data_IF_808422924792
#
_entry.id   IF_808422924792
#
_cell.length_a   1.000
_cell.length_b   1.000
_cell.length_c   1.000
_cell.angle_alpha   90.00
_cell.angle_beta   90.00
_cell.angle_gamma   90.00
#
_symmetry.space_group_name_H-M   'P 1'
#
loop_
_entity.id
_entity.type
_entity.pdbx_description
1 polymer ?
#
# COMPACT_ATOMS: atom_id res chain seq x y z
N UNK A 1 -21.42 -37.11 12.14
CA UNK A 1 -21.20 -35.90 10.77
C UNK A 1 -20.64 -35.13 11.29
N UNK A 2 -19.34 -35.20 11.40
CA UNK A 2 -18.78 -33.56 10.94
C UNK A 2 -19.15 -32.70 10.74
N UNK A 3 -19.24 -31.51 11.42
CA UNK A 3 -19.03 -30.32 10.57
C UNK A 3 -17.65 -30.08 10.25
N UNK A 4 -17.92 -29.55 8.41
CA UNK A 4 -17.06 -28.86 7.64
C UNK A 4 -15.83 -28.10 8.71
N UNK A 5 -14.78 -28.12 9.04
CA UNK A 5 -14.08 -27.05 9.53
C UNK A 5 -13.51 -26.04 8.61
N UNK A 6 -14.64 -25.00 8.48
CA UNK A 6 -14.30 -24.18 7.80
C UNK A 6 -13.33 -23.40 7.97
N UNK A 7 -11.84 -23.95 7.45
CA UNK A 7 -10.47 -23.82 7.45
C UNK A 7 -10.75 -21.92 7.26
N UNK A 8 -10.88 -21.17 8.50
CA UNK A 8 -10.41 -19.98 8.56
C UNK A 8 -8.91 -19.54 8.51
N UNK A 9 -8.48 -19.08 7.32
CA UNK A 9 -7.29 -18.77 6.77
C UNK A 9 -7.01 -17.37 7.62
N UNK A 10 -5.75 -17.32 8.62
CA UNK A 10 -5.24 -15.86 8.56
C UNK A 10 -4.65 -15.29 7.79
N UNK A 11 -4.91 -14.21 7.30
CA UNK A 11 -4.66 -13.25 6.69
C UNK A 11 -3.30 -11.99 7.48
N UNK A 12 -2.03 -12.40 7.30
CA UNK A 12 -0.96 -11.95 7.83
C UNK A 12 -0.95 -10.45 6.96
N UNK A 13 -0.93 -9.17 7.57
CA UNK A 13 -0.67 -7.80 6.16
C UNK A 13 0.50 -6.97 7.32
N UNK A 14 1.47 -6.97 6.07
CA UNK A 14 2.76 -6.24 6.82
C UNK A 14 3.01 -4.79 6.59
N UNK A 15 2.94 -3.57 6.83
CA UNK A 15 3.14 -2.70 5.81
C UNK A 15 4.62 -2.01 6.09
N UNK A 16 5.49 -2.71 5.29
CA UNK A 16 6.63 -2.10 5.39
C UNK A 16 7.05 -0.67 5.10
N UNK A 17 6.48 0.17 6.26
CA UNK A 17 6.83 1.42 6.85
C UNK A 17 7.88 2.19 6.54
N UNK A 18 8.58 3.87 6.03
CA UNK A 18 9.80 4.08 6.63
C UNK A 18 9.56 3.81 8.34
N UNK A 19 11.28 3.34 8.82
CA UNK A 19 11.33 3.02 9.32
C UNK A 19 10.42 1.83 10.69
N UNK A 20 9.96 1.34 10.11
CA UNK A 20 9.11 0.37 10.31
C UNK A 20 8.07 -0.59 9.57
N UNK A 21 8.04 -1.92 10.42
CA UNK A 21 7.19 -2.62 9.72
C UNK A 21 6.03 -2.63 10.77
N UNK A 22 5.09 -2.60 10.24
CA UNK A 22 3.88 -2.37 11.15
C UNK A 22 2.90 -3.87 10.52
N UNK A 23 2.65 -4.57 11.17
CA UNK A 23 1.99 -5.95 11.02
C UNK A 23 0.94 -6.14 11.91
N UNK A 24 0.16 -6.77 11.29
CA UNK A 24 -1.90 -7.43 11.47
C UNK A 24 -2.59 -8.47 11.32
N UNK A 25 -2.40 -9.15 12.07
CA UNK A 25 -3.30 -10.17 11.58
C UNK A 25 -4.84 -10.31 11.61
N UNK A 26 -5.01 -10.32 10.35
CA UNK A 26 -7.09 -10.43 9.87
C UNK A 26 -7.16 -11.82 9.68
N UNK A 27 -8.31 -11.97 10.53
CA UNK A 27 -8.97 -13.07 10.01
C UNK A 27 -10.60 -12.64 10.16
N UNK A 28 -11.26 -13.72 9.51
CA UNK A 28 -12.93 -14.12 8.86
C UNK A 28 -13.40 -14.85 9.33
N UNK A 29 -14.25 -14.07 10.10
CA UNK A 29 -15.52 -15.37 11.05
C UNK A 29 -16.99 -14.46 9.98
N UNK A 30 -17.22 -15.69 9.71
CA UNK A 30 -18.75 -15.58 8.79
C UNK A 30 -18.92 -14.59 7.39
N UNK A 31 -17.60 -14.32 6.90
CA UNK A 31 -16.88 -13.81 5.81
C UNK A 31 -16.43 -12.58 6.20
N UNK A 32 -16.50 -11.89 7.94
CA UNK A 32 -16.69 -10.42 8.54
C UNK A 32 -15.18 -11.03 8.77
N UNK A 33 -14.22 -9.48 8.39
CA UNK A 33 -13.15 -9.19 8.54
C UNK A 33 -13.18 -8.64 10.12
N UNK A 34 -12.05 -9.06 11.29
CA UNK A 34 -11.40 -8.50 12.51
C UNK A 34 -10.53 -8.40 12.14
N UNK A 35 -9.82 -7.82 13.39
CA UNK A 35 -8.11 -7.91 13.50
C UNK A 35 -7.90 -8.51 14.64
N UNK A 36 -7.31 -9.82 14.61
CA UNK A 36 -6.73 -10.36 16.04
C UNK A 36 -5.77 -10.14 16.88
N UNK A 37 -4.59 -9.42 16.44
CA UNK A 37 -3.20 -9.26 16.66
C UNK A 37 -2.53 -8.01 15.88
N UNK A 38 -1.82 -7.44 16.30
CA UNK A 38 -1.33 -6.13 15.57
C UNK A 38 0.32 -5.63 16.55
N UNK A 39 1.29 -5.74 15.84
CA UNK A 39 2.57 -5.01 16.52
C UNK A 39 3.42 -4.09 15.19
N UNK A 40 4.28 -3.41 15.91
CA UNK A 40 5.03 -2.51 15.29
C UNK A 40 6.34 -2.62 15.45
N UNK A 41 7.28 -3.27 14.89
CA UNK A 41 8.72 -3.18 14.99
C UNK A 41 9.70 -1.96 14.46
N UNK A 42 10.22 -1.26 15.21
CA UNK A 42 11.04 -0.17 14.45
C UNK A 42 12.29 -0.12 14.10
N UNK A 43 12.66 0.51 13.39
CA UNK A 43 14.39 0.16 12.82
C UNK A 43 15.06 1.70 12.10
N UNK A 44 16.06 1.56 12.04
CA UNK A 44 17.07 2.94 12.09
C UNK A 44 18.05 2.37 11.02
N UNK A 45 18.48 3.09 10.15
CA UNK A 45 19.16 2.65 9.13
C UNK A 45 19.37 1.17 9.19
N UNK A 46 20.75 0.25 9.23
CA UNK A 46 20.36 -0.55 9.04
C UNK A 46 20.26 -1.83 10.15
N UNK A 47 19.52 -1.53 10.52
CA UNK A 47 17.97 -2.23 11.74
C UNK A 47 17.12 -3.06 11.30
N UNK A 48 16.97 -2.89 10.13
CA UNK A 48 15.70 -3.96 9.32
C UNK A 48 16.02 -5.44 9.47
N UNK A 49 17.36 -6.26 9.25
CA UNK A 49 17.55 -7.45 9.66
C UNK A 49 16.47 -7.66 10.51
N UNK A 50 16.71 -7.26 12.17
CA UNK A 50 16.51 -7.04 13.50
C UNK A 50 14.81 -7.08 13.42
N UNK A 51 14.25 -6.34 12.88
CA UNK A 51 12.77 -6.02 12.54
C UNK A 51 12.11 -7.30 12.10
N UNK A 52 13.06 -7.77 10.78
CA UNK A 52 12.52 -8.66 10.49
C UNK A 52 12.47 -9.98 11.03
N UNK A 53 13.97 -10.06 11.88
CA UNK A 53 13.86 -11.32 13.07
C UNK A 53 12.72 -10.97 13.61
N UNK A 54 12.75 -10.25 14.49
CA UNK A 54 11.26 -10.06 15.14
C UNK A 54 9.62 -9.69 14.88
N UNK A 55 9.25 -9.41 13.58
CA UNK A 55 8.58 -9.76 12.99
C UNK A 55 8.00 -11.63 12.53
N UNK A 56 9.45 -12.08 12.27
CA UNK A 56 9.26 -13.35 12.07
C UNK A 56 9.06 -14.53 13.49
N UNK A 57 9.32 -14.36 14.27
CA UNK A 57 9.09 -14.39 15.85
C UNK A 57 7.65 -14.48 16.11
N UNK A 58 7.11 -13.32 15.69
CA UNK A 58 5.17 -12.77 16.31
C UNK A 58 4.72 -13.53 15.08
N UNK A 59 5.45 -13.92 14.03
CA UNK A 59 4.28 -14.50 13.24
C UNK A 59 4.04 -15.92 14.12
N UNK A 60 5.08 -16.69 14.10
CA UNK A 60 5.48 -17.65 14.50
C UNK A 60 4.62 -18.05 16.08
N UNK A 61 4.31 -16.88 16.78
CA UNK A 61 3.77 -17.29 17.98
C UNK A 61 2.22 -18.06 17.64
N UNK A 62 1.61 -17.14 16.81
CA UNK A 62 0.26 -17.83 16.34
C UNK A 62 0.72 -19.31 15.06
N UNK A 63 -0.78 -19.92 16.12
CA UNK A 63 -0.75 -21.06 15.59
C UNK A 63 -1.72 -21.29 14.70
N UNK A 64 -2.75 -20.58 13.31
CA UNK A 64 -3.31 -21.06 12.58
C UNK A 64 -2.63 -22.12 11.73
N UNK A 65 -3.60 -23.38 11.11
CA UNK A 65 -3.34 -24.28 10.13
C UNK A 65 -2.69 -23.51 8.59
N UNK A 66 -3.51 -22.45 8.13
CA UNK A 66 -3.13 -22.11 7.07
C UNK A 66 -2.71 -20.04 7.12
N UNK A 67 -2.26 -19.59 6.12
CA UNK A 67 -1.42 -18.38 7.13
C UNK A 67 -1.14 -17.75 5.36
N UNK A 68 -1.72 -16.52 5.04
CA UNK A 68 -1.03 -15.73 3.74
C UNK A 68 -0.70 -15.06 4.26
N UNK A 69 0.48 -14.04 3.83
CA UNK A 69 1.51 -13.22 3.99
C UNK A 69 1.14 -12.60 2.93
N UNK A 70 0.89 -10.84 3.17
CA UNK A 70 0.68 -9.78 2.25
C UNK A 70 1.31 -8.70 3.13
N UNK A 71 2.41 -8.21 2.08
CA UNK A 71 3.11 -6.94 2.26
C UNK A 71 2.49 -5.87 1.35
N UNK A 72 2.61 -4.81 2.19
CA UNK A 72 2.23 -3.07 2.09
C UNK A 72 3.08 -2.52 1.76
N UNK A 73 4.06 -2.29 0.80
CA UNK A 73 5.19 -1.31 0.75
C UNK A 73 5.30 -0.01 0.16
N UNK A 74 5.94 0.66 1.78
CA UNK A 74 5.69 2.14 1.14
C UNK A 74 6.65 3.05 0.53
N UNK A 75 6.28 4.13 0.48
CA UNK A 75 6.94 4.87 -0.40
C UNK A 75 8.42 5.29 -0.81
N UNK A 76 8.98 4.72 -0.06
CA UNK A 76 10.75 4.66 -0.15
C UNK A 76 11.12 3.10 -0.71
N UNK A 77 10.22 2.49 -1.13
CA UNK A 77 10.50 1.14 -1.28
C UNK A 77 10.06 0.71 -3.09
N UNK A 78 9.40 1.82 -3.17
CA UNK A 78 8.10 1.89 -4.36
C UNK A 78 8.24 2.74 -5.39
N UNK A 79 8.70 2.88 -6.51
CA UNK A 79 8.32 3.78 -7.38
C UNK A 79 7.18 3.94 -8.47
N UNK A 80 6.74 5.20 -8.82
CA UNK A 80 5.48 5.19 -9.73
C UNK A 80 5.62 5.91 -10.71
N UNK A 81 4.53 5.91 -11.53
CA UNK A 81 4.04 6.49 -13.08
C UNK A 81 3.12 6.07 -13.15
N UNK A 82 2.52 6.62 -14.54
CA UNK A 82 1.91 6.36 -14.94
C UNK A 82 1.97 6.10 -16.49
N UNK A 83 1.60 5.34 -17.28
CA UNK A 83 1.11 5.10 -18.13
C UNK A 83 0.37 5.50 -19.03
N UNK A 84 0.70 6.51 -20.01
CA UNK A 84 -0.03 6.75 -21.19
C UNK A 84 -1.39 5.36 -21.89
N UNK A 85 -2.24 5.89 -21.77
CA UNK A 85 -3.20 5.16 -22.38
C UNK A 85 -2.97 4.57 -23.97
N UNK A 86 -2.68 3.27 -24.37
CA UNK A 86 -2.32 3.23 -26.08
C UNK A 86 -3.40 2.24 -26.61
N UNK A 87 -4.19 2.07 -27.56
CA UNK A 87 -5.10 0.68 -27.95
C UNK A 87 -3.97 -0.54 -28.02
N UNK A 88 -3.10 -0.39 -28.09
CA UNK A 88 -2.15 -1.34 -28.31
C UNK A 88 -2.24 -2.45 -26.85
N UNK A 89 -2.27 -1.51 -25.73
CA UNK A 89 -2.06 -2.33 -24.94
C UNK A 89 -3.06 -3.96 -24.34
N UNK A 90 -3.58 -4.06 -25.02
CA UNK A 90 -4.91 -5.18 -24.92
C UNK A 90 -3.97 -6.58 -24.68
N UNK A 91 -2.90 -6.65 -25.44
CA UNK A 91 -1.95 -7.79 -25.09
C UNK A 91 -1.23 -7.44 -23.47
N UNK A 92 -0.73 -8.61 -22.70
CA UNK A 92 -0.27 -8.34 -20.97
C UNK A 92 1.08 -7.40 -21.69
N UNK A 93 2.26 -8.52 -22.70
CA UNK A 93 3.22 -8.62 -22.72
C UNK A 93 4.12 -7.48 -23.54
N UNK A 94 2.92 -6.82 -24.48
CA UNK A 94 2.91 -5.41 -24.89
C UNK A 94 3.12 -4.95 -24.17
N UNK A 95 1.81 -4.61 -23.33
CA UNK A 95 1.51 -3.65 -22.00
C UNK A 95 3.29 -3.18 -21.12
N UNK A 96 3.30 -4.42 -21.06
CA UNK A 96 4.68 -4.49 -19.72
C UNK A 96 6.11 -4.15 -20.51
N UNK A 97 6.34 -4.35 -22.07
CA UNK A 97 7.75 -4.30 -22.52
C UNK A 97 7.36 -2.41 -22.70
N UNK A 98 6.13 -1.85 -23.09
CA UNK A 98 6.07 -0.79 -23.24
C UNK A 98 6.20 0.39 -21.56
N UNK A 99 5.64 -0.33 -20.61
CA UNK A 99 6.28 -0.09 -19.23
C UNK A 99 7.57 0.08 -18.78
N UNK A 100 8.30 -0.71 -19.16
CA UNK A 100 9.61 -1.24 -19.37
C UNK A 100 10.23 -0.04 -20.07
N UNK A 101 10.20 0.07 -21.33
CA UNK A 101 10.18 1.48 -21.84
C UNK A 101 10.65 2.59 -21.48
N UNK A 102 9.01 3.07 -20.93
CA UNK A 102 8.93 3.70 -20.01
C UNK A 102 9.56 4.25 -18.72
N UNK A 103 9.33 3.06 -17.80
CA UNK A 103 10.94 3.10 -16.99
C UNK A 103 12.00 3.79 -16.83
N UNK A 104 12.56 3.07 -18.03
CA UNK A 104 14.04 3.26 -18.61
C UNK A 104 14.03 4.79 -18.59
N UNK A 105 12.50 5.56 -19.68
CA UNK A 105 13.38 6.68 -20.11
C UNK A 105 12.91 7.65 -18.79
N UNK A 106 12.32 7.60 -17.87
CA UNK A 106 11.72 8.53 -16.74
C UNK A 106 13.05 8.26 -15.75
N UNK A 107 13.42 6.74 -15.32
CA UNK A 107 14.05 7.11 -14.39
C UNK A 107 15.45 6.29 -14.51
N UNK A 108 16.08 6.71 -15.93
CA UNK A 108 17.07 6.46 -16.17
C UNK A 108 17.63 4.95 -15.91
N UNK A 109 17.06 3.91 -15.49
CA UNK A 109 17.16 2.91 -14.76
C UNK A 109 17.00 1.68 -15.43
N UNK A 110 17.93 0.26 -15.28
CA UNK A 110 17.28 -0.70 -16.20
C UNK A 110 16.44 -1.31 -15.47
N UNK A 111 15.60 -1.50 -16.73
CA UNK A 111 14.05 -1.72 -16.12
C UNK A 111 13.99 -3.72 -15.53
N UNK A 112 14.82 -4.64 -15.78
CA UNK A 112 15.35 -5.93 -15.19
C UNK A 112 15.40 -5.64 -14.14
N UNK A 113 15.89 -4.75 -13.39
CA UNK A 113 16.20 -4.71 -12.18
C UNK A 113 14.39 -4.89 -11.05
N UNK A 114 13.24 -4.26 -11.75
CA UNK A 114 12.01 -3.47 -10.91
C UNK A 114 11.37 -5.21 -11.25
N UNK A 115 10.57 -5.58 -10.47
CA UNK A 115 8.93 -5.70 -10.78
C UNK A 115 7.61 -4.88 -10.80
N UNK A 116 7.07 -4.91 -11.67
CA UNK A 116 5.86 -4.00 -12.22
C UNK A 116 4.48 -4.36 -11.53
N UNK A 117 3.93 -3.59 -10.83
CA UNK A 117 2.73 -4.12 -10.67
C UNK A 117 1.44 -2.95 -11.31
N UNK A 118 0.44 -3.15 -12.48
CA UNK A 118 -0.60 -2.63 -13.09
C UNK A 118 -1.69 -2.35 -12.15
N UNK A 119 -2.36 -1.20 -12.05
CA UNK A 119 -3.52 -0.86 -11.34
C UNK A 119 -4.61 -1.32 -12.61
N UNK A 120 -5.89 -1.51 -11.79
CA UNK A 120 -6.91 -1.39 -13.14
C UNK A 120 -7.04 -0.73 -13.86
N UNK A 121 -6.98 -0.80 -15.46
CA UNK A 121 -6.91 -0.05 -16.24
C UNK A 121 -8.29 0.60 -16.21
N UNK A 122 -8.41 2.22 -16.39
CA UNK A 122 -9.32 3.12 -16.50
C UNK A 122 -9.19 3.34 -17.83
N UNK A 123 -10.45 3.62 -18.57
CA UNK A 123 -11.17 3.87 -20.14
C UNK A 123 -10.46 5.07 -20.12
N UNK A 124 -10.16 5.50 -21.52
CA UNK A 124 -9.19 7.08 -22.17
C UNK A 124 -8.45 7.22 -21.01
N UNK A 125 -7.98 6.72 -19.76
CA UNK A 125 -7.37 7.02 -18.68
C UNK A 125 -5.62 6.35 -18.75
N UNK A 126 -4.82 7.26 -18.40
CA UNK A 126 -3.85 6.45 -18.09
C UNK A 126 -3.68 5.42 -16.87
N UNK A 127 -3.00 3.97 -17.05
CA UNK A 127 -2.92 3.23 -16.00
C UNK A 127 -1.72 4.11 -14.99
N UNK A 128 -2.06 3.79 -13.53
CA UNK A 128 -0.94 3.23 -12.17
C UNK A 128 -0.24 2.46 -12.77
N UNK A 129 1.25 2.46 -12.43
CA UNK A 129 2.09 1.19 -12.19
C UNK A 129 3.06 1.63 -10.98
N UNK A 130 3.24 0.92 -10.70
CA UNK A 130 3.94 0.84 -9.24
C UNK A 130 5.30 -0.16 -9.58
N UNK A 131 6.70 -0.45 -9.22
CA UNK A 131 7.35 -1.25 -9.23
C UNK A 131 8.69 -0.45 -7.87
N UNK A 132 8.82 -1.70 -7.31
CA UNK A 132 9.85 -2.22 -6.29
C UNK A 132 11.15 -2.90 -7.17
N UNK A 133 12.06 -3.02 -6.47
CA UNK A 133 13.25 -3.37 -6.89
C UNK A 133 13.02 -5.47 -7.13
N UNK A 134 13.67 -6.04 -7.73
CA UNK A 134 13.54 -7.17 -7.80
C UNK A 134 14.20 -8.16 -6.70
N UNK A 135 15.32 -7.50 -6.36
CA UNK A 135 15.60 -7.75 -5.24
C UNK A 135 14.84 -7.82 -3.76
N UNK A 136 14.44 -6.75 -3.80
CA UNK A 136 13.45 -6.79 -2.39
C UNK A 136 12.20 -7.74 -2.76
N UNK A 137 11.46 -8.05 -4.20
CA UNK A 137 10.69 -8.66 -4.82
C UNK A 137 11.22 -10.32 -3.97
N UNK A 138 12.07 -10.46 -4.12
CA UNK A 138 12.74 -11.66 -4.16
C UNK A 138 12.99 -12.32 -2.24
N UNK A 139 13.53 -11.28 -1.73
CA UNK A 139 13.00 -11.46 0.01
C UNK A 139 11.79 -11.22 0.61
N UNK A 140 11.05 -10.41 0.07
CA UNK A 140 9.67 -10.84 0.90
C UNK A 140 9.10 -11.75 0.58
N UNK A 141 9.55 -12.79 -0.90
CA UNK A 141 8.83 -13.41 -0.83
C UNK A 141 9.33 -14.77 -0.28
N UNK A 142 10.97 -15.05 -0.14
CA UNK A 142 11.63 -15.60 0.73
C UNK A 142 11.40 -15.59 2.52
N UNK A 143 10.94 -14.42 2.62
CA UNK A 143 10.47 -14.07 4.07
C UNK A 143 9.44 -14.82 4.59
N UNK A 144 8.42 -14.82 3.31
CA UNK A 144 7.30 -15.56 3.70
C UNK A 144 7.26 -16.94 3.51
N UNK A 145 8.21 -17.47 2.68
CA UNK A 145 8.42 -19.27 2.80
C UNK A 145 8.68 -19.22 4.44
N UNK A 146 10.15 -18.73 4.86
CA UNK A 146 10.73 -18.77 5.83
C UNK A 146 9.69 -19.15 7.35
N UNK A 147 8.29 -18.12 6.87
CA UNK A 147 7.72 -17.88 8.15
C UNK A 147 6.56 -19.55 7.75
N UNK A 148 6.76 -19.97 6.76
CA UNK A 148 5.58 -20.85 6.37
C UNK A 148 4.56 -20.45 5.92
N UNK A 149 4.42 -19.11 5.37
CA UNK A 149 3.19 -18.75 4.88
C UNK A 149 3.13 -18.38 3.64
N UNK A 150 2.14 -18.69 2.68
CA UNK A 150 1.87 -18.39 1.44
C UNK A 150 2.30 -16.89 1.64
N UNK A 151 2.60 -16.56 0.43
CA UNK A 151 2.95 -15.30 -0.37
C UNK A 151 1.20 -14.78 -1.07
N UNK A 152 0.27 -13.98 0.06
CA UNK A 152 -0.90 -13.83 -0.85
C UNK A 152 -0.82 -12.39 -2.27
N UNK A 153 0.30 -11.58 -1.13
CA UNK A 153 0.70 -10.48 -2.54
C UNK A 153 1.87 -9.79 -1.49
N UNK A 154 2.36 -8.82 -2.84
CA UNK A 154 3.21 -7.60 -2.24
C UNK A 154 2.13 -6.57 -3.44
N UNK A 155 1.96 -5.24 -2.26
CA UNK A 155 1.06 -4.37 -2.74
C UNK A 155 2.04 -3.12 -2.75
N UNK A 156 1.84 -2.03 -3.59
CA UNK A 156 2.64 -0.99 -3.09
C UNK A 156 1.66 0.11 -2.11
N UNK A 157 1.92 1.06 -1.50
CA UNK A 157 0.98 1.52 -0.53
C UNK A 157 -0.31 2.09 -1.15
N UNK A 158 0.53 3.31 -1.89
CA UNK A 158 -0.51 4.48 -2.78
C UNK A 158 -1.62 3.49 -3.76
N UNK A 159 -0.89 2.49 -4.09
CA UNK A 159 -2.55 1.63 -5.18
C UNK A 159 -3.03 1.15 -3.97
N UNK A 160 -2.63 0.63 -3.01
CA UNK A 160 -3.51 -0.27 -2.35
C UNK A 160 -4.66 0.99 -1.45
N UNK A 161 -4.09 2.10 -0.74
CA UNK A 161 -4.74 3.75 -0.91
C UNK A 161 -5.85 3.40 -1.61
N UNK A 162 -5.27 3.81 -2.67
CA UNK A 162 -6.19 4.24 -3.89
C UNK A 162 -7.56 3.60 -4.36
N UNK A 163 -7.41 2.17 -4.24
CA UNK A 163 -7.75 1.26 -4.59
C UNK A 163 -8.87 0.65 -3.51
N UNK A 164 -8.83 1.20 -2.11
CA UNK A 164 -9.71 1.53 -0.79
C UNK A 164 -10.62 2.31 -1.10
N UNK A 165 -10.46 3.84 -1.25
CA UNK A 165 -10.98 4.46 -1.26
C UNK A 165 -11.56 5.07 -2.38
N UNK A 166 -11.49 4.43 -3.63
CA UNK A 166 -11.83 4.97 -5.25
C UNK A 166 -13.17 5.40 -5.57
N UNK A 167 -14.14 4.58 -4.43
CA UNK A 167 -15.45 4.67 -5.03
C UNK A 167 -15.98 6.27 -4.65
N UNK A 168 -14.74 7.01 -3.52
CA UNK A 168 -15.12 8.00 -2.58
C UNK A 168 -14.28 9.26 -3.47
N UNK A 169 -13.15 8.71 -4.40
CA UNK A 169 -12.22 9.87 -5.47
C UNK A 169 -12.96 9.95 -6.09
N UNK A 170 -13.76 8.69 -7.16
CA UNK A 170 -14.71 8.87 -8.38
C UNK A 170 -15.01 10.21 -8.75
N UNK A 171 -15.96 10.93 -7.43
CA UNK A 171 -16.83 11.04 -7.66
C UNK A 171 -16.67 12.51 -8.13
N UNK A 172 -15.15 13.21 -8.18
CA UNK A 172 -15.09 14.94 -8.35
C UNK A 172 -13.99 14.58 -8.77
N UNK A 173 -12.98 15.69 -9.21
CA UNK A 173 -11.29 16.49 -9.30
C UNK A 173 -11.32 16.54 -8.03
N UNK A 174 -9.67 16.06 -7.64
CA UNK A 174 -9.28 16.32 -6.38
C UNK A 174 -7.69 16.01 -6.33
N UNK A 175 -7.42 16.20 -5.12
CA UNK A 175 -5.50 14.95 -4.89
C UNK A 175 -6.19 14.20 -3.46
N UNK A 176 -5.64 13.02 -3.84
CA UNK A 176 -5.06 12.46 -2.88
C UNK A 176 -3.75 12.97 -1.77
N UNK A 177 -3.94 12.84 -0.77
CA UNK A 177 -1.97 12.78 -0.58
C UNK A 177 -2.43 11.44 0.83
N UNK A 178 -1.30 10.85 0.37
CA UNK A 178 -1.40 9.95 1.31
C UNK A 178 0.09 10.51 2.39
N UNK A 179 0.05 10.11 3.31
CA UNK A 179 1.33 10.33 4.04
C UNK A 179 1.67 8.60 5.53
N UNK A 180 2.65 9.01 5.00
CA UNK A 180 3.58 7.68 5.84
C UNK A 180 4.46 8.10 6.41
N UNK A 181 4.67 8.42 7.67
CA UNK A 181 6.13 8.79 8.13
C UNK A 181 6.40 10.65 7.67
N UNK A 182 7.64 10.62 7.13
CA UNK A 182 8.15 11.59 6.55
C UNK A 182 8.07 12.01 5.39
N UNK A 183 7.08 11.09 4.50
CA UNK A 183 6.82 11.01 3.03
C UNK A 183 5.61 10.99 2.94
N UNK A 184 5.00 11.94 1.63
CA UNK A 184 3.95 12.24 1.55
C UNK A 184 3.77 11.49 -0.51
N UNK A 185 2.79 10.68 -0.64
CA UNK A 185 2.32 10.70 -1.91
C UNK A 185 1.02 11.50 -2.27
N UNK A 186 1.25 12.56 -3.22
CA UNK A 186 0.35 13.30 -3.85
C UNK A 186 -0.23 12.71 -5.04
N UNK A 187 -1.55 12.03 -4.99
CA UNK A 187 -1.96 11.70 -6.76
C UNK A 187 -3.42 12.45 -7.07
N UNK A 188 -2.71 13.55 -8.01
CA UNK A 188 -4.28 14.35 -8.67
C UNK A 188 -4.71 13.37 -9.81
N UNK A 189 -6.16 13.57 -9.58
CA UNK A 189 -6.79 12.46 -10.26
C UNK A 189 -7.99 13.67 -10.64
N UNK A 190 -9.05 13.33 -11.34
CA UNK A 190 -9.82 13.66 -12.20
C UNK A 190 -10.97 11.85 -12.36
N UNK A 191 -12.11 12.32 -11.41
CA UNK A 191 -13.07 11.15 -11.63
C UNK A 191 -12.58 9.98 -11.87
N UNK A 192 -12.61 8.74 -12.38
CA UNK A 192 -11.51 8.15 -12.69
C UNK A 192 -10.19 7.81 -12.54
N UNK A 193 -9.64 8.72 -13.32
CA UNK A 193 -8.60 8.79 -13.72
C UNK A 193 -7.02 9.43 -12.97
N UNK A 194 -6.55 8.72 -12.77
CA UNK A 194 -4.70 9.41 -12.13
C UNK A 194 -4.44 10.27 -13.40
N UNK A 195 -3.95 11.44 -12.96
CA UNK A 195 -3.59 12.38 -13.68
C UNK A 195 -2.12 12.40 -13.63
N UNK A 196 -1.88 11.92 -12.07
CA UNK A 196 -0.31 12.64 -11.83
C UNK A 196 0.02 12.05 -10.13
N UNK A 197 1.11 11.94 -10.49
CA UNK A 197 1.45 11.21 -9.25
C UNK A 197 2.97 11.74 -8.63
N UNK A 198 3.34 12.26 -7.57
CA UNK A 198 4.42 12.69 -6.93
C UNK A 198 4.97 12.15 -5.43
N UNK A 199 5.65 11.16 -5.32
CA UNK A 199 6.19 11.13 -3.82
C UNK A 199 7.42 11.65 -3.45
N UNK A 200 7.03 12.34 -2.20
CA UNK A 200 8.58 13.10 -1.99
C UNK A 200 8.35 13.22 -0.45
N UNK A 201 9.79 13.52 0.08
CA UNK A 201 9.31 14.11 1.61
C UNK A 201 8.90 15.26 2.02
N UNK A 202 7.98 14.85 3.23
CA UNK A 202 7.69 16.21 3.64
C UNK A 202 8.35 17.41 4.58
N UNK A 203 8.41 17.98 4.07
CA UNK A 203 9.42 19.28 4.94
C UNK A 203 8.92 19.75 5.76
N UNK A 204 8.94 20.55 7.21
CA UNK A 204 8.27 21.18 7.80
C UNK A 204 7.27 22.44 7.72
N UNK A 205 8.00 23.53 6.82
CA UNK A 205 7.53 24.49 6.23
C UNK A 205 6.76 24.60 4.78
N UNK A 206 6.55 23.23 4.35
CA UNK A 206 5.38 23.12 3.41
C UNK A 206 3.83 22.71 3.49
N UNK A 207 3.96 24.79 3.75
CA UNK A 207 2.74 24.74 3.48
C UNK A 207 2.15 23.94 2.32
N UNK A 208 0.40 23.49 1.92
CA UNK A 208 0.32 22.77 1.24
C UNK A 208 0.67 23.96 -0.32
N UNK A 209 0.99 23.10 -0.82
CA UNK A 209 1.19 24.20 -2.19
C UNK A 209 -0.12 24.60 -2.38
N UNK A 210 -0.09 25.81 -3.27
CA UNK A 210 -0.90 26.49 -3.77
C UNK A 210 -1.72 25.90 -5.46
N UNK A 211 -1.06 24.68 -5.79
CA UNK A 211 -0.92 23.73 -7.00
C UNK A 211 -2.20 22.61 -6.40
N UNK A 212 -2.52 22.64 -5.39
CA UNK A 212 -3.37 21.37 -5.33
C UNK A 212 -5.03 21.59 -5.76
N UNK A 213 -5.24 21.23 -6.98
CA UNK A 213 -6.98 21.74 -7.72
C UNK A 213 -7.74 20.82 -7.16
N UNK A 214 -8.71 21.14 -6.85
CA UNK A 214 -9.99 20.27 -6.23
C UNK A 214 -9.87 20.22 -4.82
N UNK A 215 -10.42 19.20 -4.50
CA UNK A 215 -11.18 18.67 -3.13
C UNK A 215 -9.61 17.91 -2.34
N UNK A 216 -9.15 18.31 -1.46
CA UNK A 216 -8.01 17.62 -1.41
C UNK A 216 -8.52 16.44 -0.33
N UNK A 217 -8.13 15.25 0.44
CA UNK A 217 -8.50 14.10 0.42
C UNK A 217 -6.79 13.41 1.06
N UNK A 218 -7.20 13.32 2.59
CA UNK A 218 -5.75 13.12 3.18
C UNK A 218 -6.16 11.45 3.80
N UNK A 219 -4.94 10.72 3.57
CA UNK A 219 -5.28 9.20 4.11
C UNK A 219 -3.32 9.37 5.56
N UNK A 220 -3.65 9.14 6.51
CA UNK A 220 -2.23 8.99 7.27
C UNK A 220 -2.58 7.99 8.06
N UNK A 221 -1.05 7.65 7.91
CA UNK A 221 -0.61 6.66 9.31
C UNK A 221 -0.87 6.35 10.35
N UNK A 222 -0.35 8.43 10.77
CA UNK A 222 -0.46 8.66 12.50
C UNK A 222 -1.37 9.33 12.70
N UNK A 223 -1.54 9.31 13.83
CA UNK A 223 -2.44 9.88 15.04
C UNK A 223 -2.75 11.73 14.88
N UNK A 224 -1.01 11.95 14.18
CA UNK A 224 -0.83 13.45 13.79
C UNK A 224 -2.19 14.05 13.40
N UNK A 225 -2.93 14.84 14.30
CA UNK A 225 -3.92 16.03 13.71
C UNK A 225 -3.16 17.41 13.26
N UNK A 226 -2.39 16.85 12.08
CA UNK A 226 -1.68 17.70 11.57
C UNK A 226 -2.65 19.56 11.47
N UNK A 227 -2.49 20.54 11.83
CA UNK A 227 -3.11 21.66 11.79
C UNK A 227 -3.20 22.11 10.55
N UNK A 228 -3.88 21.43 9.20
CA UNK A 228 -3.62 21.51 8.28
C UNK A 228 -5.00 22.72 7.87
N UNK A 229 -4.86 24.16 8.04
CA UNK A 229 -5.52 25.16 7.73
C UNK A 229 -6.64 24.48 5.96
N UNK A 230 -7.68 25.44 6.07
CA UNK A 230 -8.66 24.86 4.97
C UNK A 230 -8.70 23.58 4.04
N UNK A 231 -10.22 23.21 4.38
CA UNK A 231 -10.78 22.28 3.28
C UNK A 231 -10.27 21.05 3.23
N UNK A 232 -9.01 20.63 3.57
CA UNK A 232 -9.07 19.28 3.41
C UNK A 232 -9.59 18.10 4.04
N UNK A 233 -10.18 17.11 3.81
CA UNK A 233 -11.18 15.88 4.08
C UNK A 233 -10.24 14.70 4.54
N UNK A 234 -10.02 14.06 5.84
CA UNK A 234 -9.53 12.72 6.16
C UNK A 234 -10.48 11.53 5.58
N UNK A 235 -9.29 10.94 5.17
CA UNK A 235 -10.11 9.49 4.92
C UNK A 235 -9.65 8.72 6.04
N UNK A 236 -10.37 7.97 6.38
CA UNK A 236 -10.34 6.59 7.13
C UNK A 236 -10.73 5.41 6.78
N UNK A 237 -10.35 4.30 7.34
CA UNK A 237 -10.91 3.24 7.43
C UNK A 237 -11.93 2.92 8.56
N UNK A 238 -13.08 2.37 8.08
CA UNK A 238 -14.23 2.33 9.66
C UNK A 238 -13.57 1.43 10.38
N UNK A 239 -14.42 1.48 12.07
CA UNK A 239 -13.89 0.62 13.17
C UNK A 239 -14.51 -0.73 12.42
N UNK A 240 -13.61 -1.87 12.83
CA UNK A 240 -13.88 -3.06 13.06
C UNK A 240 -13.30 -3.86 14.09
N UNK A 241 -14.19 -4.31 14.44
CA UNK A 241 -13.37 -5.69 15.70
C UNK A 241 -12.25 -6.04 15.87
N UNK A 242 -11.14 -5.64 17.35
CA UNK A 242 -9.86 -5.26 17.16
C UNK A 242 -9.08 -4.26 16.23
N UNK A 243 -9.50 -3.39 15.59
CA UNK A 243 -9.38 -2.01 14.69
C UNK A 243 -10.42 -0.87 15.33
N UNK A 244 -9.96 0.42 15.98
CA UNK A 244 -9.81 1.50 16.45
C UNK A 244 -9.41 2.65 15.59
N UNK A 245 -10.31 3.37 14.71
CA UNK A 245 -10.31 4.44 13.75
C UNK A 245 -9.33 5.30 13.78
N UNK A 246 -9.03 5.57 15.29
CA UNK A 246 -8.37 6.91 15.96
C UNK A 246 -7.31 5.99 16.62
N UNK A 247 -7.52 5.39 17.76
CA UNK A 247 -6.13 4.87 18.19
C UNK A 247 -5.49 3.89 17.51
N UNK A 248 -5.89 3.59 16.88
CA UNK A 248 -5.06 2.10 15.48
C UNK A 248 -4.37 2.72 14.19
N UNK A 249 -4.64 4.59 13.92
CA UNK A 249 -4.41 5.43 13.08
C UNK A 249 -2.61 4.59 12.24
N UNK A 250 -1.82 3.72 12.97
CA UNK A 250 -0.93 3.15 12.32
C UNK A 250 -0.79 2.22 12.12
N UNK A 251 -1.76 1.14 12.16
CA UNK A 251 -2.13 0.37 11.40
C UNK A 251 -3.47 0.52 10.17
N UNK A 252 -3.46 1.56 9.92
CA UNK A 252 -4.33 1.63 8.63
C UNK A 252 -4.23 1.56 7.58
N UNK A 253 -2.72 1.36 7.21
CA UNK A 253 -2.13 1.26 5.77
C UNK A 253 -1.87 -0.22 5.24
N UNK A 254 -1.75 -0.85 6.52
CA UNK A 254 -1.47 -2.38 6.65
C UNK A 254 -2.80 -2.69 5.97
N UNK A 255 -3.98 -2.37 6.60
CA UNK A 255 -5.60 -2.90 6.19
C UNK A 255 -6.38 -2.27 5.66
N UNK A 256 -5.23 -1.42 4.51
CA UNK A 256 -6.27 -1.50 3.46
C UNK A 256 -6.33 -2.50 2.24
N UNK A 257 -7.78 -2.78 1.98
CA UNK A 257 -7.64 -3.56 1.00
C UNK A 257 -8.08 -5.06 2.09
N UNK A 258 -7.97 -5.01 3.53
CA UNK A 258 -8.85 -6.22 3.89
C UNK A 258 -10.25 -5.31 4.73
N UNK A 259 -9.94 -4.61 5.39
CA UNK A 259 -11.01 -3.29 5.67
C UNK A 259 -12.11 -2.96 4.70
#
# INVERSE_FOLDING_TARGET
MGLPKFLSGAEIRVHLAPGALIACEVQRTWGRPYVSRKASFQFFGGERPEAMAALKAWIQESAPARRSLVWIVGPTEAQYFILPWSPEWVDPDSRCAYARAHYEQVYSTDSRSVSFCFADPSPDGGQLVSCISSALHAELADFAAECGCELGAIRPSVAAVWKRFQSVLKAEEGTLCVVEGDHQALIRHDRNQIREIVVRRRTAQQTMDAALKGVVRRFANTAERGGLSGGMVDLRLPAKQGFDTRGDATYAVALCGAL
#
